data_IF_020969084919
#
_entry.id   IF_020969084919
#
_cell.length_a   1.000
_cell.length_b   1.000
_cell.length_c   1.000
_cell.angle_alpha   90.00
_cell.angle_beta   90.00
_cell.angle_gamma   90.00
#
_symmetry.space_group_name_H-M   'P 1'
#
loop_
_entity.id
_entity.type
_entity.pdbx_description
1 polymer ?
#
# COMPACT_ATOMS: atom_id res chain seq x y z
N UNK A 1 22.61 -1.98 -11.59
CA UNK A 1 21.02 -1.57 -11.40
C UNK A 1 20.16 -2.67 -11.00
N UNK A 2 18.72 -2.56 -10.38
CA UNK A 2 18.02 -3.31 -10.48
C UNK A 2 17.12 -2.72 -11.52
N UNK A 3 16.38 -3.78 -12.23
CA UNK A 3 15.34 -4.04 -12.98
C UNK A 3 14.43 -2.86 -12.53
N UNK A 4 13.65 -1.47 -13.85
CA UNK A 4 12.53 -1.21 -13.16
C UNK A 4 11.28 -2.23 -13.08
N UNK A 5 10.65 -2.46 -11.92
CA UNK A 5 9.38 -3.21 -11.87
C UNK A 5 8.17 -2.54 -12.65
N UNK A 6 7.96 -1.50 -11.57
CA UNK A 6 6.76 -0.51 -12.07
C UNK A 6 7.18 0.91 -12.05
N UNK A 7 6.89 1.39 -13.55
CA UNK A 7 7.16 2.81 -14.29
C UNK A 7 5.71 3.51 -14.02
N UNK A 8 5.08 4.62 -13.32
CA UNK A 8 4.21 5.41 -13.22
C UNK A 8 4.47 6.70 -13.92
N UNK A 9 3.87 7.19 -14.48
CA UNK A 9 4.39 8.81 -15.57
C UNK A 9 2.85 9.62 -15.66
N UNK A 10 3.37 10.87 -15.05
CA UNK A 10 2.13 11.44 -15.06
C UNK A 10 0.66 11.30 -14.56
N UNK A 11 0.74 10.25 -13.68
CA UNK A 11 -0.92 9.89 -13.39
C UNK A 11 -1.58 10.64 -12.77
N UNK A 12 -3.25 10.73 -13.05
CA UNK A 12 -3.87 11.78 -12.91
C UNK A 12 -4.84 11.09 -12.15
N UNK A 13 -5.98 10.84 -11.22
CA UNK A 13 -7.04 10.25 -10.98
C UNK A 13 -7.72 11.27 -10.39
N UNK A 14 -9.32 11.41 -10.85
CA UNK A 14 -10.00 12.93 -10.79
C UNK A 14 -11.34 11.87 -10.47
N UNK A 15 -12.21 12.90 -9.61
CA UNK A 15 -13.80 12.52 -9.17
C UNK A 15 -14.65 13.51 -9.83
N UNK A 16 -15.41 12.79 -10.63
CA UNK A 16 -16.65 13.43 -10.74
C UNK A 16 -17.68 13.78 -10.12
N UNK A 17 -17.77 15.43 -10.31
CA UNK A 17 -19.41 15.93 -9.25
C UNK A 17 -20.07 16.57 -9.91
N UNK A 18 -21.37 17.04 -10.02
CA UNK A 18 -22.27 17.87 -10.40
C UNK A 18 -21.49 19.20 -10.19
N UNK A 19 -20.48 19.62 -9.69
CA UNK A 19 -19.42 20.97 -9.57
C UNK A 19 -18.24 20.86 -10.64
N UNK A 20 -18.03 19.57 -11.21
CA UNK A 20 -17.00 19.33 -11.81
C UNK A 20 -15.94 18.34 -11.78
N UNK A 21 -14.94 18.48 -12.03
CA UNK A 21 -13.73 16.83 -11.95
C UNK A 21 -12.73 17.63 -11.44
N UNK A 22 -12.42 16.40 -9.83
CA UNK A 22 -11.53 17.13 -8.68
C UNK A 22 -10.49 16.04 -8.95
N UNK A 23 -9.15 16.45 -8.99
CA UNK A 23 -7.81 15.61 -9.52
C UNK A 23 -7.42 15.47 -7.64
N UNK A 24 -7.80 13.89 -7.63
CA UNK A 24 -7.40 13.26 -6.22
C UNK A 24 -5.63 12.82 -6.24
N UNK A 25 -5.21 12.87 -7.53
CA UNK A 25 -4.03 12.22 -7.86
C UNK A 25 -3.36 13.40 -9.57
N UNK A 26 -2.45 14.10 -8.99
CA UNK A 26 -2.61 14.96 -10.22
C UNK A 26 -1.05 15.23 -10.96
N UNK A 27 -0.68 14.11 -11.67
CA UNK A 27 0.21 14.20 -12.34
C UNK A 27 1.81 13.26 -11.67
N UNK A 28 1.51 12.42 -10.78
CA UNK A 28 2.13 11.36 -10.30
C UNK A 28 3.01 10.67 -11.56
N UNK A 29 4.62 10.97 -11.18
CA UNK A 29 5.55 9.85 -11.36
C UNK A 29 5.94 9.17 -10.28
N UNK A 30 6.28 7.61 -10.39
CA UNK A 30 6.72 6.82 -9.55
C UNK A 30 7.31 5.80 -10.10
N UNK A 31 8.44 5.59 -9.69
CA UNK A 31 9.28 4.56 -10.31
C UNK A 31 9.77 3.43 -9.48
N UNK A 32 9.43 2.05 -9.19
CA UNK A 32 9.67 0.81 -7.99
C UNK A 32 10.77 -0.10 -8.97
N UNK A 33 11.71 -0.19 -8.44
CA UNK A 33 12.56 -1.47 -8.93
C UNK A 33 12.04 -3.11 -8.00
N UNK A 34 12.84 -3.90 -8.64
CA UNK A 34 12.60 -5.50 -7.77
C UNK A 34 12.76 -5.14 -7.16
N UNK A 35 12.44 -5.92 -5.58
CA UNK A 35 12.88 -5.85 -4.57
C UNK A 35 13.05 -4.53 -3.57
N UNK A 36 12.84 -3.25 -4.35
CA UNK A 36 12.70 -2.12 -3.68
C UNK A 36 11.55 -1.89 -3.24
N UNK A 37 11.78 -1.05 -1.83
CA UNK A 37 10.79 -0.63 -0.65
C UNK A 37 10.62 1.06 -1.32
N UNK A 38 9.61 1.62 -1.09
CA UNK A 38 9.16 2.97 -1.85
C UNK A 38 8.39 3.12 -0.24
N UNK A 39 8.39 4.22 0.39
CA UNK A 39 7.28 4.64 1.30
C UNK A 39 6.47 5.78 0.44
N UNK A 40 5.59 5.75 0.58
CA UNK A 40 4.65 7.00 0.11
C UNK A 40 3.92 7.39 0.99
N UNK A 41 4.50 8.87 1.53
CA UNK A 41 4.08 9.19 2.83
C UNK A 41 3.25 10.38 2.67
N UNK A 42 2.71 11.18 3.28
CA UNK A 42 1.75 12.19 3.51
C UNK A 42 0.36 12.16 4.56
N UNK A 43 -0.31 13.41 4.49
CA UNK A 43 -1.33 13.56 5.43
C UNK A 43 -2.51 12.78 4.91
N UNK A 44 -3.36 12.48 5.99
CA UNK A 44 -4.53 12.38 5.23
C UNK A 44 -5.33 12.98 4.43
N UNK A 45 -6.14 12.17 3.04
CA UNK A 45 -6.45 13.33 2.17
C UNK A 45 -5.55 13.81 1.10
N UNK A 46 -3.89 12.96 1.09
CA UNK A 46 -3.22 13.69 0.34
C UNK A 46 -3.30 13.10 -1.16
N UNK A 47 -4.00 11.78 -1.45
CA UNK A 47 -4.50 10.93 -2.66
C UNK A 47 -3.51 9.72 -2.70
N UNK A 48 -2.79 9.15 -1.43
CA UNK A 48 -1.62 7.69 -1.28
C UNK A 48 -2.76 6.84 -1.78
N UNK A 49 -3.68 6.60 -1.04
CA UNK A 49 -4.57 5.44 -0.77
C UNK A 49 -5.35 5.76 -2.68
N UNK A 50 -5.71 6.69 -3.08
CA UNK A 50 -6.34 6.77 -4.54
C UNK A 50 -5.14 6.28 -5.73
N UNK A 51 -3.23 6.75 -4.86
CA UNK A 51 -2.45 6.19 -6.35
C UNK A 51 -2.47 4.73 -6.18
N UNK A 52 -2.74 3.99 -5.04
CA UNK A 52 -2.66 3.23 -4.82
C UNK A 52 -3.50 2.13 -5.76
N UNK A 53 -5.21 2.45 -5.64
CA UNK A 53 -5.69 2.10 -5.88
C UNK A 53 -6.25 2.12 -7.61
N UNK A 54 -5.50 3.66 -7.93
CA UNK A 54 -5.17 3.52 -9.56
C UNK A 54 -4.18 2.87 -10.36
N UNK A 55 -3.33 2.02 -9.33
CA UNK A 55 -1.80 1.35 -10.25
C UNK A 55 -2.76 0.36 -10.20
N UNK A 56 -3.85 -0.32 -9.72
CA UNK A 56 -4.99 -1.74 -10.00
C UNK A 56 -6.05 -1.88 -10.53
N UNK A 57 -6.28 -0.29 -11.10
CA UNK A 57 -7.72 -0.18 -11.82
C UNK A 57 -8.77 -0.42 -11.05
N UNK A 58 -8.49 -0.28 -9.85
CA UNK A 58 -9.72 -0.43 -8.99
C UNK A 58 -10.64 0.70 -8.49
N UNK A 59 -10.68 1.98 -9.01
CA UNK A 59 -11.02 3.22 -8.62
C UNK A 59 -12.44 3.19 -9.43
N UNK A 60 -13.57 3.09 -7.79
CA UNK A 60 -15.14 3.09 -8.76
C UNK A 60 -15.72 4.24 -9.15
N UNK A 61 -16.58 4.67 -9.87
CA UNK A 61 -17.61 5.36 -10.26
C UNK A 61 -17.92 6.36 -8.53
N UNK A 62 -18.08 7.59 -8.86
CA UNK A 62 -17.55 8.45 -9.51
C UNK A 62 -15.77 8.70 -10.10
N UNK A 63 -15.29 8.30 -9.89
CA UNK A 63 -13.52 8.39 -9.80
C UNK A 63 -12.92 7.69 -11.46
N UNK A 64 -12.26 8.58 -11.69
CA UNK A 64 -11.58 7.59 -13.00
C UNK A 64 -10.58 8.04 -13.31
N UNK A 65 -9.08 7.34 -13.74
CA UNK A 65 -8.06 7.33 -13.82
C UNK A 65 -7.63 7.95 -15.14
N UNK A 66 -7.82 9.74 -15.43
CA UNK A 66 -7.58 10.44 -16.47
C UNK A 66 -6.89 10.39 -17.44
N UNK A 67 -5.66 10.47 -16.78
CA UNK A 67 -4.32 10.85 -17.53
C UNK A 67 -3.00 9.73 -16.91
N UNK A 68 -2.24 10.09 -17.92
CA UNK A 68 -0.96 8.72 -17.56
C UNK A 68 -0.48 7.68 -17.68
N UNK A 69 0.80 7.06 -17.72
CA UNK A 69 0.90 5.80 -17.82
C UNK A 69 1.21 4.94 -16.66
N UNK A 70 1.10 3.54 -16.78
CA UNK A 70 0.96 2.86 -15.38
C UNK A 70 1.98 1.31 -16.13
N UNK A 71 3.25 1.45 -16.04
CA UNK A 71 3.85 0.56 -17.01
C UNK A 71 4.07 -0.54 -15.30
N UNK A 72 3.75 -1.53 -16.05
CA UNK A 72 4.13 -3.15 -14.93
C UNK A 72 4.88 -4.24 -15.57
N UNK A 73 6.63 -4.24 -15.98
CA UNK A 73 7.23 -5.24 -16.33
C UNK A 73 7.11 -4.71 -18.12
N UNK A 74 7.05 -3.60 -18.00
CA UNK A 74 7.19 -2.54 -19.32
C UNK A 74 6.05 -2.84 -20.15
N UNK A 75 4.71 -3.49 -19.62
CA UNK A 75 3.60 -3.38 -20.07
C UNK A 75 2.30 -2.60 -19.67
N UNK A 76 1.82 -1.40 -20.64
CA UNK A 76 0.68 -0.54 -19.76
C UNK A 76 -0.40 -1.36 -19.51
N UNK A 77 -0.63 -1.02 -18.13
CA UNK A 77 -1.91 -1.42 -17.48
C UNK A 77 -2.90 -1.15 -17.54
N UNK A 78 -3.23 0.12 -18.09
CA UNK A 78 -4.26 0.84 -18.47
C UNK A 78 -5.26 0.35 -19.78
N UNK A 79 -4.15 -0.27 -20.60
CA UNK A 79 -4.26 -0.73 -21.92
C UNK A 79 -4.86 -2.23 -21.95
N UNK A 80 -4.97 -2.87 -20.42
CA UNK A 80 -5.19 -4.19 -20.50
C UNK A 80 -6.83 -4.37 -20.07
N UNK A 81 -7.27 -5.15 -21.08
CA UNK A 81 -8.94 -5.52 -20.43
C UNK A 81 -8.93 -6.40 -19.40
N UNK A 82 -10.34 -6.53 -18.90
CA UNK A 82 -10.54 -6.25 -17.34
C UNK A 82 -9.75 -7.58 -16.58
N UNK A 83 -9.85 -8.71 -17.52
CA UNK A 83 -9.49 -10.49 -17.93
C UNK A 83 -8.40 -10.55 -17.51
N UNK A 84 -6.91 -9.60 -18.12
CA UNK A 84 -6.13 -9.47 -17.71
C UNK A 84 -5.84 -8.77 -16.61
N UNK A 85 -6.00 -8.02 -16.24
CA UNK A 85 -6.26 -7.29 -15.19
C UNK A 85 -6.27 -8.02 -14.02
N UNK A 86 -7.15 -8.93 -13.95
CA UNK A 86 -7.92 -9.94 -13.30
C UNK A 86 -6.45 -11.08 -12.90
N UNK A 87 -5.79 -11.64 -14.04
CA UNK A 87 -4.79 -12.02 -13.90
C UNK A 87 -3.81 -11.37 -13.11
N UNK A 88 -3.70 -10.47 -13.52
CA UNK A 88 -2.26 -9.70 -12.00
C UNK A 88 -2.07 -9.22 -11.05
N UNK A 89 -4.13 -8.86 -10.69
CA UNK A 89 -4.25 -9.14 -9.52
C UNK A 89 -4.67 -9.83 -8.56
N UNK A 90 -3.72 -10.00 -7.21
CA UNK A 90 -3.53 -10.62 -5.90
C UNK A 90 -3.18 -12.15 -6.76
N UNK A 91 -2.17 -12.29 -7.63
CA UNK A 91 -1.17 -12.94 -8.19
C UNK A 91 0.11 -12.13 -8.24
N UNK A 92 0.37 -10.79 -9.50
CA UNK A 92 1.81 -10.54 -9.76
C UNK A 92 1.97 -9.45 -8.82
N UNK A 93 0.56 -8.60 -8.81
CA UNK A 93 0.30 -7.19 -7.81
C UNK A 93 -0.46 -7.93 -6.77
N UNK A 94 -0.57 -7.41 -5.55
CA UNK A 94 -1.04 -7.51 -4.58
C UNK A 94 -1.50 -6.35 -3.64
N UNK A 95 -2.20 -6.23 -3.35
CA UNK A 95 -2.58 -5.14 -2.37
C UNK A 95 -3.30 -5.72 -0.84
N UNK A 96 -2.95 -4.83 0.01
CA UNK A 96 -3.25 -4.99 1.52
C UNK A 96 -3.59 -3.61 1.93
N UNK A 97 -5.37 -3.93 2.20
CA UNK A 97 -5.87 -2.71 2.51
C UNK A 97 -5.75 -2.44 3.88
N UNK A 98 -5.94 -1.00 4.16
CA UNK A 98 -6.11 -0.41 5.80
C UNK A 98 -7.25 -1.16 6.32
N UNK A 99 -8.20 -1.64 5.93
CA UNK A 99 -9.15 -2.16 7.05
C UNK A 99 -9.42 -3.85 6.21
N UNK A 100 -8.84 -4.55 7.33
CA UNK A 100 -8.84 -5.95 6.70
C UNK A 100 -10.03 -6.28 6.57
N UNK A 101 -11.11 -5.29 7.14
CA UNK A 101 -12.67 -6.36 6.72
C UNK A 101 -13.04 -5.98 5.37
N UNK A 102 -12.04 -5.15 4.59
CA UNK A 102 -12.04 -4.85 2.87
C UNK A 102 -11.78 -6.28 2.22
N UNK A 103 -11.29 -6.95 2.88
CA UNK A 103 -10.50 -8.35 2.67
C UNK A 103 -11.11 -9.21 2.34
N UNK A 104 -11.29 -9.35 3.91
CA UNK A 104 -12.30 -10.74 4.54
C UNK A 104 -13.60 -10.83 4.44
N UNK A 105 -14.79 -11.61 3.83
CA UNK A 105 -15.80 -11.91 3.65
C UNK A 105 -15.93 -12.08 5.07
N UNK A 106 -16.92 -11.70 5.85
CA UNK A 106 -16.99 -12.71 7.03
C UNK A 106 -17.90 -13.70 7.02
N UNK A 107 -18.91 -14.08 6.26
CA UNK A 107 -19.69 -15.33 6.00
C UNK A 107 -19.16 -16.35 5.78
N UNK A 108 -17.76 -15.89 5.37
CA UNK A 108 -16.43 -17.53 4.75
C UNK A 108 -15.43 -17.96 5.69
N UNK A 109 -15.23 -19.16 5.79
CA UNK A 109 -14.19 -19.46 6.60
C UNK A 109 -12.42 -18.95 5.85
N UNK A 110 -11.61 -18.97 6.85
CA UNK A 110 -10.42 -18.08 6.65
C UNK A 110 -9.56 -18.82 5.46
N UNK A 111 -9.91 -20.45 5.54
CA UNK A 111 -9.09 -21.21 5.00
C UNK A 111 -9.96 -21.34 3.01
N UNK A 112 -11.28 -21.12 3.15
CA UNK A 112 -11.91 -21.24 1.96
C UNK A 112 -11.29 -19.96 1.13
N UNK A 113 -11.33 -18.68 1.66
CA UNK A 113 -10.67 -17.21 1.28
C UNK A 113 -9.40 -17.14 1.00
N UNK A 114 -8.88 -18.21 1.73
CA UNK A 114 -7.19 -18.37 1.39
C UNK A 114 -6.95 -19.03 0.25
N UNK A 115 -7.30 -20.43 -0.15
CA UNK A 115 -7.67 -21.25 -0.65
C UNK A 115 -7.99 -20.76 -2.84
N UNK A 116 -8.96 -19.96 -2.02
CA UNK A 116 -10.11 -19.15 -3.22
C UNK A 116 -8.75 -18.46 -4.31
N UNK A 117 -8.16 -17.01 -3.15
CA UNK A 117 -6.61 -16.97 -3.52
C UNK A 117 -5.73 -17.51 -4.26
N UNK A 118 -5.27 -18.84 -4.19
CA UNK A 118 -4.43 -19.70 -5.08
C UNK A 118 -5.34 -19.91 -5.91
N UNK A 119 -6.57 -20.96 -5.84
CA UNK A 119 -7.07 -21.35 -6.95
C UNK A 119 -7.49 -20.55 -8.10
N UNK A 120 -7.72 -19.44 -7.74
CA UNK A 120 -8.03 -18.71 -8.61
C UNK A 120 -7.35 -18.52 -10.15
N UNK A 121 -5.55 -18.71 -9.51
CA UNK A 121 -4.72 -18.19 -10.80
C UNK A 121 -3.79 -19.60 -10.85
N UNK A 122 -4.08 -21.19 -9.89
CA UNK A 122 -3.26 -21.76 -10.11
C UNK A 122 -4.33 -23.44 -10.46
N UNK A 123 -4.10 -23.86 -11.14
CA UNK A 123 -4.54 -25.23 -11.07
C UNK A 123 -3.92 -26.43 -10.03
N UNK A 124 -3.97 -26.18 -8.65
CA UNK A 124 -3.69 -27.48 -7.69
C UNK A 124 -4.69 -27.67 -7.43
N UNK A 125 -4.67 -28.95 -6.49
CA UNK A 125 -5.33 -29.87 -5.81
C UNK A 125 -5.77 -29.22 -4.43
N UNK A 126 -7.12 -28.79 -4.44
CA UNK A 126 -7.39 -27.99 -2.75
C UNK A 126 -6.33 -29.03 -2.00
N UNK A 127 -5.90 -29.83 -1.42
CA UNK A 127 -5.60 -30.68 -0.16
C UNK A 127 -4.35 -29.54 -0.52
N UNK A 128 -3.62 -29.33 -1.66
CA UNK A 128 -2.13 -28.68 -2.31
C UNK A 128 -2.35 -27.11 -1.60
N UNK A 129 -3.53 -26.50 -1.80
CA UNK A 129 -4.07 -24.76 -1.71
C UNK A 129 -4.05 -24.72 0.09
N UNK A 130 -4.51 -25.58 0.54
CA UNK A 130 -5.05 -25.45 2.19
C UNK A 130 -3.41 -25.74 2.64
N UNK A 131 -2.45 -26.65 2.25
CA UNK A 131 -1.31 -26.65 2.92
C UNK A 131 -0.52 -25.55 2.67
N UNK A 132 -0.10 -25.27 1.95
CA UNK A 132 0.41 -23.19 1.24
C UNK A 132 -0.45 -22.72 2.30
N UNK A 133 -1.53 -22.66 2.31
CA UNK A 133 -2.76 -21.18 3.21
C UNK A 133 -2.09 -21.86 5.16
N UNK A 134 -1.96 -22.91 5.08
CA UNK A 134 -1.40 -23.23 6.53
C UNK A 134 -0.22 -22.81 6.89
N UNK A 135 0.91 -22.81 6.15
CA UNK A 135 2.42 -22.36 6.23
C UNK A 135 2.39 -20.98 5.91
N UNK A 136 1.25 -20.43 5.44
CA UNK A 136 1.58 -18.80 5.09
C UNK A 136 1.18 -17.67 6.63
N UNK A 137 -0.42 -18.92 7.06
CA UNK A 137 -0.56 -18.31 8.55
C UNK A 137 0.82 -18.66 9.21
N UNK A 138 1.21 -19.51 9.84
CA UNK A 138 2.72 -19.49 10.38
C UNK A 138 3.20 -18.72 10.13
N UNK A 139 4.10 -18.51 9.09
CA UNK A 139 4.82 -17.29 8.47
C UNK A 139 4.07 -15.77 8.94
N UNK A 140 2.73 -15.45 9.45
CA UNK A 140 2.57 -14.40 9.64
C UNK A 140 2.41 -14.38 11.62
N UNK A 141 2.60 -15.75 12.10
CA UNK A 141 2.38 -15.91 13.37
C UNK A 141 1.20 -15.84 14.08
N UNK A 142 0.30 -16.88 12.91
CA UNK A 142 -1.12 -16.96 13.56
C UNK A 142 -0.76 -18.42 14.29
N UNK A 143 -0.97 -18.66 15.42
CA UNK A 143 -1.09 -19.30 16.19
C UNK A 143 -1.99 -20.54 16.32
N UNK A 144 -1.64 -22.01 15.97
CA UNK A 144 -2.70 -22.70 15.79
C UNK A 144 -3.46 -23.30 14.03
N UNK A 145 -2.89 -22.91 13.28
CA UNK A 145 -3.19 -21.96 11.26
C UNK A 145 -4.01 -23.22 11.32
N UNK A 146 -3.98 -24.93 11.65
CA UNK A 146 -5.38 -25.44 11.40
C UNK A 146 -6.66 -25.27 11.75
N UNK A 147 -6.69 -24.97 13.37
CA UNK A 147 -7.70 -24.75 13.78
C UNK A 147 -8.47 -23.51 13.12
N UNK A 148 -7.30 -22.22 12.87
CA UNK A 148 -7.81 -21.10 12.23
C UNK A 148 -8.14 -20.86 11.28
N UNK A 149 -7.77 -21.91 10.02
CA UNK A 149 -8.18 -22.31 8.43
C UNK A 149 -9.65 -22.71 8.67
N UNK A 150 -10.15 -23.47 9.90
CA UNK A 150 -11.84 -23.48 9.78
C UNK A 150 -12.24 -22.64 10.54
N UNK A 151 -11.78 -21.53 11.06
CA UNK A 151 -12.83 -20.01 12.08
C UNK A 151 -12.96 -19.08 11.17
N UNK A 152 -14.08 -18.19 11.70
CA UNK A 152 -14.96 -17.03 10.44
C UNK A 152 -14.20 -16.23 11.01
N UNK A 153 -13.73 -14.80 10.27
CA UNK A 153 -13.21 -13.65 10.43
C UNK A 153 -13.46 -13.02 11.53
N UNK A 154 -14.58 -13.07 12.54
CA UNK A 154 -15.09 -12.64 13.73
C UNK A 154 -14.53 -13.63 15.02
N UNK A 155 -14.18 -14.40 14.61
CA UNK A 155 -13.16 -14.82 15.74
C UNK A 155 -12.11 -14.33 15.74
N UNK A 156 -11.42 -13.84 14.97
CA UNK A 156 -9.58 -13.08 15.20
C UNK A 156 -9.83 -11.65 15.71
N UNK A 157 -9.17 -11.35 16.43
CA UNK A 157 -9.00 -9.67 17.13
C UNK A 157 -8.39 -9.15 15.32
N UNK A 158 -8.57 -7.95 15.67
CA UNK A 158 -7.99 -7.29 14.89
C UNK A 158 -6.85 -7.05 14.08
N UNK A 159 -5.80 -7.46 14.85
CA UNK A 159 -4.81 -7.76 14.58
C UNK A 159 -4.01 -8.69 13.66
N UNK A 160 -4.79 -9.89 13.85
CA UNK A 160 -4.84 -11.59 13.48
C UNK A 160 -5.72 -11.43 11.97
N UNK A 161 -6.82 -10.67 12.19
CA UNK A 161 -7.39 -10.35 10.73
C UNK A 161 -6.46 -9.04 9.72
N UNK A 162 -5.44 -8.66 10.37
CA UNK A 162 -4.64 -8.01 9.44
C UNK A 162 -3.40 -8.93 9.22
N UNK A 163 -2.76 -9.93 9.97
CA UNK A 163 -1.92 -11.01 9.51
C UNK A 163 -2.16 -11.50 8.47
N UNK A 164 -3.53 -12.01 8.61
CA UNK A 164 -4.42 -13.13 7.58
C UNK A 164 -4.64 -11.68 6.08
N UNK A 165 -5.00 -10.69 6.27
CA UNK A 165 -5.30 -10.07 5.11
C UNK A 165 -3.66 -10.27 4.53
N UNK A 166 -2.80 -10.22 5.15
CA UNK A 166 -0.87 -10.42 4.73
C UNK A 166 -0.70 -11.24 3.98
N UNK A 167 -0.92 -12.39 4.48
CA UNK A 167 -0.40 -13.81 4.44
C UNK A 167 -1.18 -14.15 3.01
N UNK A 168 -2.97 -13.63 2.72
CA UNK A 168 -3.31 -14.14 1.48
C UNK A 168 -2.53 -12.98 0.53
N UNK A 169 -2.32 -12.00 0.96
CA UNK A 169 -1.46 -11.21 0.00
C UNK A 169 -0.10 -11.63 -0.73
N UNK A 170 -0.07 -12.69 0.15
CA UNK A 170 1.63 -13.31 -0.50
C UNK A 170 1.60 -14.51 -0.63
N UNK A 171 0.36 -14.89 -0.64
CA UNK A 171 0.44 -16.13 -1.40
C UNK A 171 0.94 -16.88 -2.61
N UNK A 172 0.61 -15.99 -3.37
CA UNK A 172 1.26 -15.79 -4.98
C UNK A 172 2.30 -15.24 -5.16
N UNK A 173 3.02 -15.04 -4.30
CA UNK A 173 4.63 -14.91 -4.39
C UNK A 173 4.79 -13.79 -5.25
N UNK A 174 3.79 -12.75 -4.98
CA UNK A 174 3.71 -11.06 -5.82
C UNK A 174 4.62 -10.76 -6.60
N UNK A 175 5.14 -10.24 -7.31
CA UNK A 175 6.36 -9.28 -7.62
C UNK A 175 6.32 -7.57 -7.07
N UNK A 176 4.57 -7.27 -6.76
CA UNK A 176 4.74 -5.82 -6.03
C UNK A 176 3.70 -6.28 -5.27
N UNK A 177 3.84 -5.58 -4.35
CA UNK A 177 2.59 -5.65 -2.96
C UNK A 177 2.43 -3.97 -2.82
N UNK A 178 1.32 -3.41 -2.81
CA UNK A 178 1.04 -2.31 -2.11
C UNK A 178 0.19 -2.49 -1.09
N UNK A 179 1.24 -1.73 0.27
CA UNK A 179 0.30 -1.87 1.38
C UNK A 179 -0.10 -0.32 1.82
N UNK A 180 -1.50 -0.37 2.12
CA UNK A 180 -2.29 0.76 2.35
C UNK A 180 -2.53 0.99 3.96
N UNK A 181 -1.95 1.68 4.31
CA UNK A 181 -1.99 1.62 6.02
C UNK A 181 -1.64 0.30 6.55
N UNK A 182 -0.84 -0.66 6.29
CA UNK A 182 -1.05 -2.06 6.90
C UNK A 182 -1.16 -2.30 8.61
N UNK A 183 -0.28 -1.18 8.73
CA UNK A 183 -0.13 -1.85 10.45
C UNK A 183 -1.04 -0.63 11.46
N UNK A 184 -1.67 0.43 10.62
CA UNK A 184 -2.70 1.24 11.89
C UNK A 184 -3.35 0.71 13.12
N UNK A 185 -3.90 -0.43 12.95
CA UNK A 185 -4.44 -0.93 13.57
C UNK A 185 -3.74 -1.88 14.49
N UNK A 186 -2.74 -2.12 14.88
CA UNK A 186 -1.53 -2.84 15.46
C UNK A 186 -0.92 -2.89 16.17
N UNK A 187 -0.69 -3.13 17.61
CA UNK A 187 0.22 -2.52 19.13
C UNK A 187 1.57 -2.49 18.23
N UNK A 188 2.49 -1.71 18.67
CA UNK A 188 3.84 -1.68 18.27
C UNK A 188 4.68 -2.79 18.16
N UNK A 189 4.32 -3.61 19.10
CA UNK A 189 4.54 -4.66 19.19
C UNK A 189 4.73 -5.77 17.99
N UNK A 190 3.51 -6.07 18.12
CA UNK A 190 2.94 -6.48 16.29
C UNK A 190 3.00 -5.93 15.08
N UNK A 191 3.22 -4.63 15.06
CA UNK A 191 3.73 -3.78 14.32
C UNK A 191 5.12 -3.96 13.67
N UNK A 192 6.17 -3.89 14.54
CA UNK A 192 7.10 -4.40 14.45
C UNK A 192 7.93 -5.72 13.73
N UNK A 193 7.26 -7.00 14.20
CA UNK A 193 7.25 -8.13 13.51
C UNK A 193 6.53 -8.09 12.45
N UNK A 194 6.06 -7.56 12.29
CA UNK A 194 5.09 -7.32 9.94
C UNK A 194 6.03 -6.46 9.41
N UNK A 195 6.59 -5.64 10.40
CA UNK A 195 7.68 -5.10 9.28
C UNK A 195 8.76 -5.81 8.98
N UNK A 196 9.79 -6.35 10.25
CA UNK A 196 10.52 -7.62 9.99
C UNK A 196 10.22 -8.34 8.84
N UNK A 197 8.80 -8.90 8.88
CA UNK A 197 8.42 -10.08 8.34
C UNK A 197 8.42 -9.59 6.33
N UNK A 198 8.07 -8.61 6.46
CA UNK A 198 7.84 -7.70 5.27
C UNK A 198 8.78 -7.77 4.72
N UNK A 199 9.72 -6.96 5.14
CA UNK A 199 11.43 -7.19 4.65
C UNK A 199 12.00 -8.46 4.32
N UNK A 200 11.99 -9.17 5.35
CA UNK A 200 12.55 -10.97 5.08
C UNK A 200 11.99 -11.12 3.68
N UNK A 201 10.56 -11.38 3.65
CA UNK A 201 10.01 -11.24 2.47
C UNK A 201 10.31 -11.12 1.20
N UNK A 202 10.70 -9.72 1.42
CA UNK A 202 10.82 -8.97 0.39
C UNK A 202 12.49 -9.71 -0.53
N UNK A 203 13.24 -9.30 0.70
CA UNK A 203 14.48 -9.78 0.50
C UNK A 203 14.48 -11.57 -0.19
N UNK A 204 13.76 -12.16 0.22
CA UNK A 204 14.04 -13.13 -0.17
C UNK A 204 13.30 -13.84 -1.53
N UNK A 205 12.32 -13.30 -1.86
CA UNK A 205 11.37 -13.41 -2.92
C UNK A 205 11.74 -12.06 -4.13
N UNK A 206 12.54 -11.18 -4.13
CA UNK A 206 12.67 -9.92 -4.83
C UNK A 206 11.11 -9.47 -5.08
N UNK A 207 10.74 -9.14 -4.36
CA UNK A 207 9.13 -8.83 -3.97
C UNK A 207 9.24 -7.08 -3.87
N UNK A 208 8.78 -6.65 -4.69
CA UNK A 208 8.73 -4.87 -4.51
C UNK A 208 8.02 -4.23 -3.35
N UNK A 209 7.59 -3.43 -2.52
CA UNK A 209 6.79 -2.71 -2.01
C UNK A 209 6.47 -1.28 -2.28
N UNK A 210 5.60 -0.93 -2.01
CA UNK A 210 4.84 0.35 -2.05
C UNK A 210 4.25 0.61 -0.69
N UNK A 211 4.80 1.26 0.20
CA UNK A 211 4.34 0.90 1.72
C UNK A 211 3.58 2.53 1.64
N UNK A 212 2.50 2.65 1.71
CA UNK A 212 1.21 3.78 1.84
C UNK A 212 1.46 4.20 3.74
N UNK A 213 1.58 4.85 4.17
CA UNK A 213 1.62 5.18 5.16
C UNK A 213 1.60 7.07 5.60
N UNK A 214 1.12 7.75 7.02
CA UNK A 214 1.32 8.92 7.42
C UNK A 214 2.55 8.41 8.96
N UNK A 215 2.90 7.85 9.37
CA UNK A 215 3.89 7.47 9.89
C UNK A 215 5.33 7.10 9.13
N UNK A 216 6.14 8.96 8.80
CA UNK A 216 7.86 8.81 8.72
C UNK A 216 8.69 7.52 9.43
N UNK A 217 8.52 7.54 10.99
CA UNK A 217 9.00 6.64 11.44
C UNK A 217 9.44 4.89 11.01
N UNK A 218 8.56 4.90 10.61
CA UNK A 218 7.90 2.99 10.08
C UNK A 218 8.72 3.17 8.30
N UNK A 219 8.61 4.17 7.93
CA UNK A 219 9.67 4.14 6.46
C UNK A 219 10.99 4.53 6.56
N UNK A 220 10.90 5.35 7.51
CA UNK A 220 12.55 5.47 8.35
C UNK A 220 13.44 3.98 8.23
N UNK A 221 12.46 2.84 8.61
CA UNK A 221 13.25 1.67 9.26
C UNK A 221 12.96 0.59 8.15
N UNK A 222 11.90 0.96 7.68
CA UNK A 222 11.45 0.20 6.21
C UNK A 222 12.10 0.29 4.56
N UNK A 223 12.14 1.70 4.47
CA UNK A 223 12.27 1.47 2.98
C UNK A 223 13.18 2.36 2.15
N UNK A 224 13.47 1.79 1.15
CA UNK A 224 15.06 2.10 0.53
C UNK A 224 14.51 3.64 -0.14
N UNK A 225 13.55 3.82 -0.21
CA UNK A 225 13.17 5.39 -1.03
C UNK A 225 12.04 6.02 -0.21
N UNK A 226 11.79 6.91 -0.38
CA UNK A 226 10.24 7.80 0.62
C UNK A 226 9.93 8.74 -0.62
N UNK A 227 8.78 8.92 -1.41
CA UNK A 227 8.21 9.74 -2.05
C UNK A 227 7.12 10.40 -0.90
N UNK A 228 6.79 11.64 -0.84
CA UNK A 228 6.22 12.55 0.01
C UNK A 228 5.06 13.37 -0.84
N UNK A 229 3.81 13.00 -0.50
CA UNK A 229 2.76 13.14 -1.16
C UNK A 229 2.33 14.44 -1.00
N UNK A 230 1.41 15.26 -0.69
CA UNK A 230 0.65 16.59 -1.11
C UNK A 230 -0.24 16.91 -2.06
N UNK A 231 -1.54 17.07 -1.59
CA UNK A 231 -2.43 17.75 -2.27
C UNK A 231 -2.57 17.03 -4.03
N UNK A 232 -2.25 15.61 -3.83
CA UNK A 232 -2.38 14.81 -4.69
C UNK A 232 -0.72 14.80 -5.90
N UNK A 233 -0.16 15.27 -5.57
CA UNK A 233 1.24 15.50 -5.86
C UNK A 233 2.47 14.75 -5.15
N UNK A 234 3.21 14.11 -5.93
CA UNK A 234 4.64 13.81 -5.08
C UNK A 234 5.44 15.29 -5.00
N UNK A 235 5.57 15.69 -4.03
CA UNK A 235 6.28 17.20 -3.73
C UNK A 235 7.71 17.33 -3.69
N UNK A 236 8.34 15.73 -3.33
CA UNK A 236 9.59 15.32 -2.68
C UNK A 236 9.90 14.21 -3.24
N UNK A 237 10.94 13.63 -4.02
CA UNK A 237 11.33 11.82 -3.51
C UNK A 237 12.60 11.93 -3.94
N UNK A 238 12.97 10.79 -2.81
CA UNK A 238 14.67 10.34 -2.65
C UNK A 238 14.71 9.07 -1.74
N UNK A 239 16.33 8.53 -1.84
CA UNK A 239 16.35 7.88 -0.58
C UNK A 239 16.34 8.18 0.78
N UNK A 240 16.00 7.35 1.11
CA UNK A 240 15.31 7.95 2.48
C UNK A 240 16.22 8.43 3.32
N UNK A 241 16.96 8.27 3.56
CA UNK A 241 18.30 9.19 4.48
C UNK A 241 18.36 10.56 4.08
N UNK A 242 18.62 10.82 2.86
CA UNK A 242 18.42 12.40 1.88
C UNK A 242 17.44 13.23 2.32
N UNK A 243 16.19 12.02 2.33
CA UNK A 243 15.05 13.45 2.62
C UNK A 243 14.52 13.31 3.84
N UNK A 244 15.07 12.56 4.66
CA UNK A 244 14.72 12.51 5.91
C UNK A 244 15.82 13.43 7.44
N UNK A 245 16.94 13.33 6.42
CA UNK A 245 18.06 14.11 7.09
C UNK A 245 18.27 15.77 6.41
N UNK A 246 17.72 15.77 5.34
CA UNK A 246 17.88 16.79 4.31
C UNK A 246 16.60 17.14 3.31
N UNK A 247 15.59 17.47 3.94
CA UNK A 247 14.43 18.15 3.85
C UNK A 247 14.54 19.29 2.74
N UNK A 248 13.95 18.96 1.26
CA UNK A 248 13.72 20.20 0.81
C UNK A 248 13.03 20.94 0.24
N UNK A 249 12.15 20.17 0.55
CA UNK A 249 10.48 20.57 0.49
C UNK A 249 9.91 21.59 1.70
N UNK A 250 9.31 22.55 1.78
CA UNK A 250 8.56 23.02 2.93
C UNK A 250 8.04 21.82 3.69
N UNK A 251 6.97 21.24 3.03
CA UNK A 251 5.96 20.15 3.43
C UNK A 251 6.67 19.42 3.82
N UNK A 252 7.38 18.69 3.48
CA UNK A 252 7.88 17.48 4.18
C UNK A 252 9.11 18.47 5.50
N UNK A 253 9.58 19.42 5.92
CA UNK A 253 10.43 19.74 7.05
C UNK A 253 9.35 20.24 7.71
N UNK A 254 8.24 20.29 7.29
CA UNK A 254 6.83 20.61 8.46
C UNK A 254 6.54 19.20 9.14
N UNK A 255 6.29 18.21 8.24
CA UNK A 255 5.67 16.90 8.49
C UNK A 255 6.53 16.25 9.28
N UNK A 256 8.09 16.68 8.90
CA UNK A 256 9.13 15.86 10.04
C UNK A 256 9.09 16.82 11.52
N UNK A 257 8.92 18.16 11.37
CA UNK A 257 9.00 18.90 12.65
C UNK A 257 7.59 18.78 12.86
N UNK A 258 6.66 18.30 12.88
CA UNK A 258 5.74 17.73 13.53
C UNK A 258 5.29 16.38 14.23
N UNK A 259 6.85 15.58 14.12
CA UNK A 259 6.64 14.27 14.63
C UNK A 259 7.14 14.67 16.36
N UNK A 260 6.10 13.63 16.85
CA UNK A 260 6.39 13.75 18.37
C UNK A 260 8.00 13.17 18.84
N UNK A 261 9.02 12.47 18.12
CA UNK A 261 10.21 11.73 18.63
C UNK A 261 11.10 13.26 18.22
N UNK A 262 10.67 14.15 17.45
CA UNK A 262 11.85 15.14 17.06
C UNK A 262 11.35 16.18 18.36
N UNK A 263 10.67 16.04 19.33
CA UNK A 263 9.88 17.63 20.00
C UNK A 263 10.85 17.04 21.20
N UNK A 264 11.29 18.26 22.01
CA UNK A 264 12.00 17.93 23.38
C UNK A 264 10.72 17.66 24.48
N UNK A 265 10.90 16.60 25.21
CA UNK A 265 10.22 15.94 26.44
C UNK A 265 9.25 17.41 27.16
N UNK A 266 8.05 17.81 26.86
CA UNK A 266 7.09 19.06 27.62
C UNK A 266 7.48 20.53 26.67
N UNK A 267 8.11 20.52 25.45
CA UNK A 267 7.83 21.29 24.69
C UNK A 267 6.44 21.28 23.52
N UNK A 268 5.75 22.24 23.38
CA UNK A 268 4.92 22.64 22.06
C UNK A 268 4.96 21.62 20.67
N UNK A 269 4.62 20.97 20.39
CA UNK A 269 4.34 19.97 19.33
C UNK A 269 4.01 21.68 18.06
N UNK A 270 5.30 21.03 17.40
CA UNK A 270 4.60 22.32 16.04
C UNK A 270 3.75 21.72 15.20
N UNK A 271 3.02 22.55 14.55
CA UNK A 271 1.82 22.02 13.54
C UNK A 271 2.50 22.70 12.50
N UNK A 272 2.11 22.19 11.13
CA UNK A 272 2.05 22.87 9.53
C UNK A 272 1.36 23.75 9.84
N UNK A 273 1.55 24.73 9.49
CA UNK A 273 1.44 26.01 9.21
C UNK A 273 0.13 25.72 7.83
N UNK A 274 -1.51 25.79 7.81
CA UNK A 274 -2.19 26.15 7.19
C UNK A 274 -3.25 24.50 7.44
N UNK A 275 -3.60 24.41 6.23
CA UNK A 275 -4.66 23.58 5.98
C UNK A 275 -4.61 22.66 4.40
N UNK A 276 -4.31 21.30 4.83
CA UNK A 276 -4.42 20.93 2.89
C UNK A 276 -5.63 21.16 2.38
N UNK A 277 -5.31 21.86 0.89
CA UNK A 277 -6.34 22.28 0.48
C UNK A 277 -7.43 20.88 0.01
N UNK A 278 -8.40 21.18 0.65
CA UNK A 278 -9.90 20.46 -0.20
C UNK A 278 -9.47 20.16 -1.54
N UNK A 279 -10.57 18.67 -1.89
CA UNK A 279 -10.14 18.32 -3.32
C UNK A 279 -10.88 19.33 -4.35
N UNK A 280 -12.29 20.20 -3.88
CA UNK A 280 -12.45 21.29 -4.38
C UNK A 280 -11.75 22.73 -4.72
N UNK A 281 -10.85 22.94 -4.20
CA UNK A 281 -9.86 24.01 -3.46
C UNK A 281 -8.64 23.21 -4.63
N UNK A 282 -8.66 22.62 -5.19
CA UNK A 282 -7.83 22.05 -5.96
C UNK A 282 -7.62 22.47 -7.52
N UNK A 283 -8.49 23.11 -7.85
CA UNK A 283 -9.04 24.00 -9.14
C UNK A 283 -7.66 25.07 -9.44
N UNK A 284 -6.54 24.75 -10.13
CA UNK A 284 -5.88 25.82 -11.07
C UNK A 284 -4.29 26.23 -10.33
N UNK A 285 -4.57 25.60 -8.98
CA UNK A 285 -2.89 26.32 -8.65
C UNK A 285 -2.50 25.28 -7.83
N UNK A 286 -1.54 24.94 -8.38
CA UNK A 286 -0.34 24.20 -7.30
C UNK A 286 0.68 24.90 -7.99
N UNK A 287 1.63 25.40 -6.62
CA UNK A 287 2.59 26.05 -6.16
C UNK A 287 3.80 25.48 -6.88
#
# INVERSE_FOLDING_TARGET
MKDILLDVRGLRTAFHTEAGAWPAVDGVDLVVRRGEIVGLVGESGSGKSVTGFSLLGLIDPPGEVVEGEIRFKGKDLRKLGEEQMRQLRGNRIAMIFQDPLMTLNPVLRIGEQMAEAILTHENVPRAQAMERCREALETVGIPSPDKRLRSFPHEFSGGMRQRVAIAIAMLNKPDLIICDEPTTALDVTIQGQILYRMQEICRQHDTALIWITHDLGVVAELADRVAVMYAGRIVESGPVDAVLDAPRHPYTRGLLESMPAQTQPGARLRQIDGMAPTLSARRGEVL
#
